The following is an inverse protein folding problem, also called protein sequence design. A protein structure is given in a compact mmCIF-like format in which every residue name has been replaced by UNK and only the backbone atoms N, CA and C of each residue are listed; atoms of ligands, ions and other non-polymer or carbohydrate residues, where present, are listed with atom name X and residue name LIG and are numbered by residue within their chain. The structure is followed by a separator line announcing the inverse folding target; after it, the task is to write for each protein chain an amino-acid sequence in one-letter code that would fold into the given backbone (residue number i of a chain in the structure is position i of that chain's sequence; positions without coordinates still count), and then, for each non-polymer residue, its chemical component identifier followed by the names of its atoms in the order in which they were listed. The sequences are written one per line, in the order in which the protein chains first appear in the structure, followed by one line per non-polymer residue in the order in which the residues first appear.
data_IF_181059562923
#
_entry.id   IF_181059562923
#
_cell.length_a   1.000
_cell.length_b   1.000
_cell.length_c   1.000
_cell.angle_alpha   90.00
_cell.angle_beta   90.00
_cell.angle_gamma   90.00
#
_symmetry.space_group_name_H-M   'P 1'
#
loop_
_entity.id
_entity.type
_entity.pdbx_description
1 polymer ?
#
# COMPACT_ATOMS: atom_id res chain seq x y z
N UNK A 1 -6.92 -1.61 -22.10
CA UNK A 1 -7.70 -1.20 -20.65
C UNK A 1 -6.59 -0.24 -20.11
N UNK A 2 -7.47 0.90 -19.50
CA UNK A 2 -7.18 1.41 -18.32
C UNK A 2 -7.25 1.70 -17.28
N UNK A 3 -6.13 1.10 -15.88
CA UNK A 3 -6.77 1.28 -14.89
C UNK A 3 -5.64 2.44 -14.40
N UNK A 4 -7.04 2.90 -13.03
CA UNK A 4 -6.54 3.54 -12.05
C UNK A 4 -6.41 3.28 -10.58
N UNK A 5 -4.69 3.41 -10.28
CA UNK A 5 -4.23 2.57 -8.34
C UNK A 5 -4.35 3.70 -7.85
N UNK A 6 -5.38 3.67 -6.95
CA UNK A 6 -5.47 4.96 -5.81
C UNK A 6 -4.76 4.46 -4.22
N UNK A 7 -3.42 4.76 -4.01
CA UNK A 7 -3.07 4.07 -2.71
C UNK A 7 -3.43 5.13 -1.51
N UNK A 8 -3.99 4.85 -0.37
CA UNK A 8 -5.04 5.50 0.64
C UNK A 8 -3.49 5.06 1.53
N UNK A 9 -3.20 6.43 2.17
CA UNK A 9 -2.50 6.12 3.59
C UNK A 9 -3.42 6.53 4.85
N UNK A 10 -3.60 5.62 5.90
CA UNK A 10 -4.76 6.58 7.02
C UNK A 10 -3.88 6.05 7.79
N UNK A 11 -4.36 7.02 9.00
CA UNK A 11 -4.10 7.11 10.30
C UNK A 11 -5.41 7.22 11.71
N UNK A 12 -5.51 5.83 12.31
CA UNK A 12 -6.48 6.39 13.09
C UNK A 12 -7.96 6.13 12.27
N UNK A 13 -7.79 5.41 10.96
CA UNK A 13 -8.82 4.89 10.02
C UNK A 13 -9.18 6.03 9.30
N UNK A 14 -8.82 7.45 9.42
CA UNK A 14 -8.54 8.70 8.64
C UNK A 14 -7.42 8.69 7.50
N UNK A 15 -8.19 8.92 6.33
CA UNK A 15 -6.89 9.14 5.09
C UNK A 15 -6.36 10.18 5.19
N UNK A 16 -4.80 10.30 5.27
CA UNK A 16 -4.23 11.44 5.45
C UNK A 16 -3.34 12.18 4.01
N UNK A 17 -3.34 10.76 3.50
CA UNK A 17 -2.36 11.54 2.01
C UNK A 17 -2.94 10.21 0.90
N UNK A 18 -3.99 10.69 -0.43
CA UNK A 18 -3.54 9.59 -1.47
C UNK A 18 -2.56 9.67 -2.67
N UNK A 19 -2.09 8.94 -3.31
CA UNK A 19 -1.62 9.32 -4.59
C UNK A 19 -2.66 8.01 -5.42
N UNK A 20 -2.76 8.93 -6.64
CA UNK A 20 -3.81 8.43 -7.45
C UNK A 20 -2.78 8.31 -9.01
N UNK A 21 -2.53 6.61 -9.51
CA UNK A 21 -1.59 6.84 -10.73
C UNK A 21 -2.14 5.83 -11.65
N UNK A 22 -2.67 6.54 -13.02
CA UNK A 22 -2.80 5.63 -14.30
C UNK A 22 -2.30 4.86 -15.23
N UNK A 23 -2.53 3.68 -15.36
CA UNK A 23 -1.36 2.99 -16.14
C UNK A 23 -2.19 2.08 -17.29
N UNK A 24 -1.45 2.38 -18.30
CA UNK A 24 -2.32 1.22 -19.70
C UNK A 24 -1.82 0.10 -19.63
N UNK A 25 -2.28 -0.84 -20.05
CA UNK A 25 -2.09 -2.20 -20.38
C UNK A 25 -1.25 -2.84 -21.07
N UNK A 26 -0.37 -3.27 -21.12
CA UNK A 26 0.56 -3.65 -21.99
C UNK A 26 0.77 -4.92 -22.09
N UNK A 27 0.03 -5.44 -24.07
CA UNK A 27 -0.19 -6.94 -24.02
C UNK A 27 1.32 -7.81 -24.11
N UNK A 28 1.27 -8.31 -23.15
CA UNK A 28 3.25 -9.68 -23.07
C UNK A 28 2.66 -10.57 -22.52
N UNK A 29 3.01 -11.97 -23.73
CA UNK A 29 2.74 -13.26 -23.58
C UNK A 29 1.39 -13.74 -23.34
N UNK A 30 0.71 -12.93 -23.81
CA UNK A 30 -0.95 -13.59 -23.69
C UNK A 30 -1.56 -12.37 -22.87
N UNK A 31 -0.99 -11.77 -22.16
CA UNK A 31 -1.97 -10.93 -20.92
C UNK A 31 -1.24 -9.47 -21.05
N UNK A 32 -2.85 -8.58 -20.66
CA UNK A 32 -2.26 -7.42 -20.01
C UNK A 32 -0.80 -7.36 -18.88
N UNK A 33 -0.38 -6.94 -19.10
CA UNK A 33 0.32 -6.08 -17.63
C UNK A 33 0.54 -5.16 -17.38
N UNK A 34 0.25 -4.27 -15.80
CA UNK A 34 0.48 -2.98 -15.59
C UNK A 34 1.37 -2.93 -15.02
N UNK A 35 2.20 -1.91 -14.75
CA UNK A 35 3.66 -1.63 -14.33
C UNK A 35 3.86 -0.36 -13.27
N UNK A 36 3.80 -0.15 -12.46
CA UNK A 36 3.65 1.43 -11.87
C UNK A 36 5.33 1.34 -10.84
N UNK A 37 6.14 1.28 -12.62
CA UNK A 37 7.91 1.27 -11.69
C UNK A 37 8.28 2.77 -11.20
N UNK A 38 9.21 2.63 -10.00
CA UNK A 38 10.31 3.39 -9.81
C UNK A 38 9.15 4.62 -8.86
N UNK A 39 7.93 4.45 -8.90
CA UNK A 39 7.27 5.61 -7.89
C UNK A 39 7.28 5.67 -7.22
N UNK A 40 7.91 7.31 -6.99
CA UNK A 40 8.39 7.91 -5.74
C UNK A 40 7.41 7.51 -4.51
N UNK A 41 8.08 7.59 -3.47
CA UNK A 41 7.20 7.04 -2.15
C UNK A 41 6.84 9.04 -2.01
N UNK A 42 5.94 9.14 -1.21
CA UNK A 42 5.58 11.06 -1.21
C UNK A 42 6.33 11.03 0.76
N UNK A 43 6.29 12.24 0.64
CA UNK A 43 7.17 12.84 1.59
C UNK A 43 6.54 12.54 3.08
N UNK A 44 5.45 12.53 3.32
CA UNK A 44 4.78 11.65 4.19
C UNK A 44 5.49 11.03 4.97
N UNK A 45 5.16 9.21 3.94
CA UNK A 45 5.72 8.26 4.24
C UNK A 45 7.40 8.01 4.53
N UNK A 46 7.82 8.70 3.46
CA UNK A 46 9.85 8.99 4.27
C UNK A 46 9.52 9.31 5.36
N UNK A 47 9.02 10.24 5.70
CA UNK A 47 8.92 11.13 6.83
C UNK A 47 8.80 10.47 8.76
N UNK A 48 7.19 9.37 7.70
CA UNK A 48 6.64 8.45 8.80
C UNK A 48 7.91 7.06 8.83
N UNK A 49 8.51 6.80 7.84
CA UNK A 49 9.48 5.63 8.65
C UNK A 49 11.00 6.07 9.06
N UNK A 50 11.26 7.52 8.59
CA UNK A 50 12.12 8.17 9.80
C UNK A 50 11.88 7.80 11.09
N UNK A 51 10.93 8.44 11.44
CA UNK A 51 10.65 8.83 12.81
C UNK A 51 10.16 7.47 13.30
N UNK A 52 9.56 6.40 12.92
CA UNK A 52 9.60 5.39 13.26
C UNK A 52 10.87 4.45 13.23
N UNK A 53 11.73 4.41 13.03
CA UNK A 53 12.95 3.90 12.43
C UNK A 53 13.93 4.25 13.75
N UNK A 54 13.64 5.51 14.01
CA UNK A 54 14.07 6.66 15.33
C UNK A 54 13.73 6.00 16.81
N UNK A 55 12.67 5.09 16.85
CA UNK A 55 11.88 4.47 18.43
C UNK A 55 12.97 3.11 18.90
N UNK A 56 12.92 3.56 20.17
CA UNK A 56 13.85 2.89 20.43
C UNK A 56 13.35 0.99 20.80
N UNK A 57 12.72 1.09 21.23
CA UNK A 57 11.69 -0.42 21.01
C UNK A 57 10.68 -0.67 20.08
N UNK A 58 10.92 -1.99 19.76
CA UNK A 58 10.30 -2.81 18.43
C UNK A 58 8.56 -2.30 19.39
N UNK A 59 8.58 -2.48 20.27
CA UNK A 59 6.81 -2.66 20.52
C UNK A 59 6.13 -0.72 20.58
N UNK A 60 7.11 -0.15 20.82
CA UNK A 60 6.57 1.75 20.55
C UNK A 60 6.63 1.46 18.98
N UNK A 61 7.44 1.23 18.18
CA UNK A 61 7.07 0.97 16.43
C UNK A 61 5.61 0.16 16.10
N UNK A 62 5.58 -0.99 16.78
CA UNK A 62 4.38 -1.74 16.81
C UNK A 62 3.25 -0.98 17.06
N UNK A 63 3.03 -0.30 18.35
CA UNK A 63 2.21 0.35 19.11
C UNK A 63 1.42 1.59 18.00
N UNK A 64 2.63 2.49 17.25
CA UNK A 64 2.56 3.38 15.92
C UNK A 64 1.64 2.74 15.10
N UNK A 65 2.35 1.39 14.66
CA UNK A 65 1.49 0.68 13.51
C UNK A 65 0.12 0.23 13.40
N UNK A 66 -0.11 0.39 14.83
CA UNK A 66 -1.38 -0.02 14.98
C UNK A 66 -2.95 0.66 14.40
N UNK A 67 -2.33 2.08 14.35
CA UNK A 67 -3.11 2.91 13.72
C UNK A 67 -2.94 3.66 12.55
N UNK A 68 -1.73 2.66 12.16
CA UNK A 68 -1.32 3.14 10.50
C UNK A 68 -1.82 1.74 9.98
N UNK A 69 -2.38 2.32 8.62
CA UNK A 69 -2.81 1.32 7.26
C UNK A 69 -2.76 1.98 6.31
N UNK A 70 -2.58 1.15 5.38
CA UNK A 70 -2.42 1.55 3.62
C UNK A 70 -4.11 0.62 2.68
N UNK A 71 -4.08 1.55 2.24
CA UNK A 71 -5.61 1.15 1.17
C UNK A 71 -5.27 1.41 -0.17
N UNK A 72 -5.21 0.27 -0.65
CA UNK A 72 -5.03 0.51 -2.38
C UNK A 72 -6.12 -0.45 -3.31
N UNK A 73 -6.51 0.61 -3.85
CA UNK A 73 -7.95 0.23 -4.46
C UNK A 73 -7.64 0.83 -6.27
N UNK A 74 -7.83 -0.80 -7.41
CA UNK A 74 -7.40 -0.63 -8.30
C UNK A 74 -8.77 -0.72 -9.19
N UNK A 75 -9.13 0.45 -9.85
CA UNK A 75 -10.26 0.50 -11.12
C UNK A 75 -10.11 0.33 -12.17
N UNK A 76 -10.83 0.06 -13.00
CA UNK A 76 -11.39 0.21 -14.28
C UNK A 76 -11.09 1.77 -14.48
N UNK A 77 -10.33 2.50 -15.01
CA UNK A 77 -10.60 4.06 -15.21
C UNK A 77 -11.78 4.03 -16.25
N UNK A 78 -12.56 3.89 -17.10
CA UNK A 78 -13.47 4.09 -18.11
C UNK A 78 -14.70 3.69 -17.24
N UNK A 79 -15.01 2.42 -17.14
CA UNK A 79 -16.42 1.81 -15.97
C UNK A 79 -16.31 2.12 -14.67
N UNK A 80 -14.99 2.80 -14.07
CA UNK A 80 -15.03 2.60 -12.41
C UNK A 80 -15.18 1.60 -12.07
N UNK A 81 -15.22 0.49 -12.70
CA UNK A 81 -15.63 -0.86 -12.02
C UNK A 81 -14.01 -1.28 -10.90
N UNK A 82 -14.53 -1.98 -9.85
CA UNK A 82 -13.50 -1.84 -8.58
C UNK A 82 -13.30 -3.57 -9.47
N UNK A 83 -11.38 -3.24 -9.70
CA UNK A 83 -10.97 -4.56 -10.17
C UNK A 83 -10.07 -5.38 -8.90
N UNK A 84 -9.68 -4.53 -7.72
CA UNK A 84 -9.14 -5.51 -7.06
C UNK A 84 -8.79 -3.91 -5.75
N UNK A 85 -8.98 -4.82 -4.70
CA UNK A 85 -9.14 -4.01 -3.52
C UNK A 85 -8.00 -4.32 -2.41
N UNK A 86 -6.76 -4.07 -1.62
CA UNK A 86 -6.08 -4.65 -0.68
C UNK A 86 -5.79 -3.98 0.24
N UNK A 87 -6.11 -4.46 1.64
CA UNK A 87 -5.72 -3.47 2.88
C UNK A 87 -4.51 -4.13 3.36
N UNK A 88 -3.50 -3.15 3.54
CA UNK A 88 -2.26 -3.35 4.44
C UNK A 88 -2.48 -2.96 5.85
N UNK A 89 -1.94 -4.08 6.86
CA UNK A 89 -2.12 -3.61 8.52
C UNK A 89 -0.31 -4.08 8.49
N UNK A 90 0.20 -3.94 9.57
CA UNK A 90 1.68 -3.95 9.39
C UNK A 90 2.29 -4.33 10.63
N UNK A 91 3.79 -5.04 10.84
CA UNK A 91 3.93 -4.76 12.12
C UNK A 91 5.56 -4.70 12.08
N UNK A 92 6.60 -4.54 12.82
CA UNK A 92 8.17 -4.53 12.39
C UNK A 92 8.36 -6.21 12.77
N UNK A 93 8.91 -6.44 11.90
CA UNK A 93 9.68 -8.09 11.60
C UNK A 93 10.79 -8.33 12.83
N UNK A 94 10.58 -9.69 13.55
CA UNK A 94 11.24 -9.64 14.56
C UNK A 94 12.17 -10.99 13.68
N UNK A 95 12.56 -11.27 12.22
CA UNK A 95 13.07 -12.18 12.28
C UNK A 95 14.37 -11.48 11.61
N UNK A 96 15.83 -12.25 11.43
CA UNK A 96 16.48 -11.83 10.99
C UNK A 96 16.87 -12.21 9.59
N UNK A 97 15.84 -12.44 9.09
CA UNK A 97 15.67 -12.90 7.62
C UNK A 97 14.80 -12.51 6.85
N UNK A 98 14.47 -11.17 7.08
CA UNK A 98 13.72 -9.61 6.84
C UNK A 98 12.38 -9.74 6.89
N UNK A 99 11.75 -9.25 5.35
CA UNK A 99 10.62 -8.66 5.48
C UNK A 99 9.70 -10.05 5.36
N UNK A 100 8.42 -10.12 6.18
CA UNK A 100 7.10 -11.34 6.11
C UNK A 100 6.12 -10.49 5.55
N UNK A 101 4.99 -11.59 4.87
CA UNK A 101 3.92 -11.25 4.54
C UNK A 101 2.70 -12.22 4.78
N UNK A 102 1.33 -12.20 5.23
CA UNK A 102 0.52 -12.67 4.94
C UNK A 102 -1.09 -12.16 4.63
N UNK A 103 -1.78 -13.55 3.51
CA UNK A 103 -2.58 -12.84 2.60
C UNK A 103 -3.53 -13.24 3.21
N UNK A 104 -4.62 -12.68 3.75
CA UNK A 104 -6.09 -12.99 3.79
C UNK A 104 -7.27 -12.46 2.69
N UNK A 105 -7.62 -13.46 2.34
CA UNK A 105 -8.83 -12.92 1.65
C UNK A 105 -10.40 -12.16 2.64
N UNK A 106 -10.77 -10.91 2.59
CA UNK A 106 -11.82 -10.55 3.41
C UNK A 106 -13.03 -11.01 3.26
N UNK A 107 -14.11 -11.51 3.97
CA UNK A 107 -15.19 -11.97 3.68
C UNK A 107 -15.97 -10.86 4.51
N UNK A 108 -17.25 -10.71 4.50
CA UNK A 108 -18.07 -9.85 5.31
C UNK A 108 -18.51 -11.03 6.84
#
# INVERSE_FOLDING_TARGET
MTISCSTKVCSFGSQVVEKVENEHGQYDSGRYVYRFENSPMCEYMITFINKLKQLPEKNLKNNVLENFSVLQIIKNNDTKEVLLTLAYVFEVSTSEHGAQHVIYRLTK
#
